data_IF_439161721848
#
_entry.id   IF_439161721848
#
_cell.length_a   1.000
_cell.length_b   1.000
_cell.length_c   1.000
_cell.angle_alpha   90.00
_cell.angle_beta   90.00
_cell.angle_gamma   90.00
#
_symmetry.space_group_name_H-M   'P 1'
#
loop_
_entity.id
_entity.type
_entity.pdbx_description
1 polymer ?
#
# COMPACT_ATOMS: atom_id res chain seq x y z
N UNK A 1 -17.05 -0.27 -4.35
CA UNK A 1 -15.98 -1.37 -4.59
C UNK A 1 -15.26 -1.54 -2.94
N UNK A 2 -15.08 -2.43 -2.47
CA UNK A 2 -13.93 -2.93 -0.96
C UNK A 2 -13.55 -4.22 -1.68
N UNK A 3 -12.60 -3.72 -1.70
CA UNK A 3 -10.96 -4.97 -1.37
C UNK A 3 -11.31 -6.14 -0.82
N UNK A 4 -11.46 -7.09 -0.88
CA UNK A 4 -11.95 -8.62 0.56
C UNK A 4 -10.47 -9.98 0.35
N UNK A 5 -10.17 -9.56 -0.80
CA UNK A 5 -9.10 -11.04 -1.03
C UNK A 5 -7.95 -10.58 -2.47
N UNK A 6 -7.09 -10.90 -1.90
CA UNK A 6 -6.01 -11.38 -3.00
C UNK A 6 -5.13 -12.41 -3.00
N UNK A 7 -5.18 -13.23 -3.58
CA UNK A 7 -3.97 -14.79 -3.91
C UNK A 7 -2.86 -14.36 -4.54
N UNK A 8 -1.54 -14.72 -4.71
CA UNK A 8 -0.35 -14.13 -5.70
C UNK A 8 0.73 -15.57 -5.45
N UNK A 9 0.58 -16.46 -6.50
CA UNK A 9 1.76 -16.98 -6.32
C UNK A 9 3.36 -16.75 -6.08
N UNK A 10 4.02 -15.57 -6.88
CA UNK A 10 5.18 -15.32 -6.69
C UNK A 10 5.26 -13.63 -6.60
N UNK A 11 4.93 -12.79 -5.89
CA UNK A 11 5.78 -11.31 -5.97
C UNK A 11 7.01 -11.08 -4.89
N UNK A 12 8.16 -10.98 -5.13
CA UNK A 12 8.98 -10.40 -4.73
C UNK A 12 9.71 -11.72 -3.35
N UNK A 13 9.58 -11.29 -2.64
CA UNK A 13 9.43 -12.33 -1.24
C UNK A 13 7.94 -13.00 -0.63
N UNK A 14 6.75 -12.81 -1.59
CA UNK A 14 5.77 -14.11 -1.38
C UNK A 14 5.79 -15.00 -2.31
N UNK A 15 5.01 -16.35 -1.63
CA UNK A 15 5.36 -17.58 -2.70
C UNK A 15 3.76 -18.13 -2.49
N UNK A 16 2.75 -18.16 -2.96
CA UNK A 16 1.23 -18.99 -2.40
C UNK A 16 0.82 -17.91 -1.65
N UNK A 17 1.05 -16.42 -1.49
CA UNK A 17 0.87 -15.74 -0.25
C UNK A 17 -0.66 -15.31 -0.36
N UNK A 18 -1.98 -15.44 0.51
CA UNK A 18 -2.70 -15.10 0.79
C UNK A 18 -3.15 -13.65 1.42
N UNK A 19 -3.65 -12.38 0.72
CA UNK A 19 -3.80 -11.47 1.75
C UNK A 19 -5.46 -11.13 1.92
N UNK A 20 -5.93 -11.46 3.11
CA UNK A 20 -7.54 -11.28 3.18
C UNK A 20 -7.89 -9.84 4.02
N UNK A 21 -8.34 -9.32 3.25
CA UNK A 21 -8.48 -7.82 3.46
C UNK A 21 -9.99 -7.34 3.94
N UNK A 22 -10.96 -8.49 3.81
CA UNK A 22 -12.33 -8.00 4.84
C UNK A 22 -12.24 -8.40 5.79
N UNK A 23 -13.31 -7.87 6.81
CA UNK A 23 -13.72 -7.94 8.24
C UNK A 23 -14.65 -9.28 8.07
N UNK A 24 -15.31 -9.27 7.21
CA UNK A 24 -16.66 -9.95 7.33
C UNK A 24 -16.01 -11.33 6.97
N UNK A 25 -15.29 -11.54 5.77
CA UNK A 25 -14.84 -12.51 5.02
C UNK A 25 -13.57 -13.20 5.22
N UNK A 26 -13.84 -14.25 5.56
CA UNK A 26 -11.91 -14.87 5.05
C UNK A 26 -11.83 -16.09 4.01
N UNK A 27 -11.20 -15.61 3.20
CA UNK A 27 -11.27 -16.45 1.83
C UNK A 27 -9.33 -17.26 2.29
N UNK A 28 -10.10 -18.67 1.14
CA UNK A 28 -8.66 -18.83 1.14
C UNK A 28 -8.93 -19.93 -0.50
N UNK A 29 -7.61 -20.05 -1.00
CA UNK A 29 -7.48 -20.31 -2.15
C UNK A 29 -6.69 -21.77 -2.41
N UNK A 30 -7.63 -22.77 -2.95
CA UNK A 30 -6.77 -24.59 -2.92
C UNK A 30 -5.90 -23.79 -4.31
N UNK A 31 -4.81 -24.08 -4.64
CA UNK A 31 -4.15 -24.27 -6.32
C UNK A 31 -3.81 -25.51 -6.56
N UNK A 32 -3.93 -26.75 -5.60
CA UNK A 32 -4.22 -28.08 -6.28
C UNK A 32 -5.71 -28.51 -6.94
N UNK A 33 -6.73 -27.87 -6.02
CA UNK A 33 -8.08 -28.53 -6.18
C UNK A 33 -8.49 -27.48 -7.37
N UNK A 34 -7.65 -26.13 -7.31
CA UNK A 34 -8.31 -24.83 -8.19
C UNK A 34 -9.61 -24.23 -7.71
N UNK A 35 -9.84 -24.38 -6.29
CA UNK A 35 -10.74 -24.18 -5.26
C UNK A 35 -10.66 -22.83 -4.75
N UNK A 36 -11.89 -21.66 -4.50
CA UNK A 36 -11.96 -21.37 -3.64
C UNK A 36 -13.15 -20.56 -2.79
N UNK A 37 -12.78 -20.69 -1.50
CA UNK A 37 -13.51 -21.02 -0.18
C UNK A 37 -13.54 -20.04 0.59
N UNK A 38 -14.84 -19.80 1.28
CA UNK A 38 -14.70 -18.96 1.70
C UNK A 38 -15.50 -19.33 3.29
N UNK A 39 -14.88 -18.66 4.77
CA UNK A 39 -15.51 -18.75 5.82
C UNK A 39 -16.11 -17.28 6.00
N UNK A 40 -17.18 -17.00 6.60
CA UNK A 40 -18.13 -15.84 7.09
C UNK A 40 -17.86 -15.97 8.77
N UNK A 41 -17.19 -14.15 8.72
CA UNK A 41 -17.38 -14.04 10.08
C UNK A 41 -17.87 -12.86 10.96
N UNK A 42 -18.18 -13.40 12.46
CA UNK A 42 -18.58 -11.97 12.87
C UNK A 42 -19.16 -10.88 12.23
N UNK A 43 -20.24 -10.01 12.19
CA UNK A 43 -20.22 -8.76 11.50
C UNK A 43 -19.71 -7.80 12.34
N UNK A 44 -18.99 -6.83 12.40
CA UNK A 44 -18.61 -5.71 13.24
C UNK A 44 -19.93 -4.79 13.44
N UNK A 45 -19.89 -4.08 14.32
CA UNK A 45 -21.22 -3.30 14.99
C UNK A 45 -21.65 -2.40 13.59
N UNK A 46 -22.77 -2.02 13.08
CA UNK A 46 -22.85 -0.60 12.42
C UNK A 46 -22.23 0.22 12.42
N UNK A 47 -21.92 0.98 11.49
CA UNK A 47 -20.98 2.25 11.16
C UNK A 47 -19.80 1.96 12.40
N UNK A 48 -18.92 0.99 12.90
CA UNK A 48 -18.07 1.00 13.47
C UNK A 48 -16.70 1.98 12.98
N UNK A 49 -16.83 2.02 11.88
CA UNK A 49 -15.52 3.27 11.38
C UNK A 49 -16.26 4.35 10.95
N UNK A 50 -17.58 4.14 11.24
CA UNK A 50 -18.15 5.62 10.33
C UNK A 50 -18.77 5.47 9.22
N UNK A 51 -19.11 6.69 8.34
CA UNK A 51 -20.21 6.30 7.22
C UNK A 51 -18.94 6.71 6.23
N UNK A 52 -17.85 6.87 5.98
CA UNK A 52 -17.10 6.76 4.71
C UNK A 52 -15.84 6.05 4.83
N UNK A 53 -15.71 4.75 5.87
CA UNK A 53 -14.77 4.18 6.28
C UNK A 53 -15.21 2.55 5.43
N UNK A 54 -15.42 2.00 4.60
CA UNK A 54 -15.51 0.48 4.44
C UNK A 54 -15.15 -0.12 4.86
N UNK A 55 -13.18 -0.33 5.52
CA UNK A 55 -12.82 -1.13 5.93
C UNK A 55 -11.25 -1.02 5.94
N UNK A 56 -10.86 -1.38 7.34
CA UNK A 56 -9.84 -0.93 7.93
C UNK A 56 -8.82 -2.40 8.09
N UNK A 57 -7.83 -2.24 7.57
CA UNK A 57 -6.57 -3.39 7.28
C UNK A 57 -5.56 -3.08 7.68
N UNK A 58 -4.73 -4.16 8.77
CA UNK A 58 -3.22 -3.62 9.22
C UNK A 58 -2.55 -5.05 9.02
N UNK A 59 -1.65 -4.35 7.75
CA UNK A 59 -0.02 -5.46 7.78
C UNK A 59 0.74 -5.02 9.39
N UNK A 60 1.04 -5.84 10.17
CA UNK A 60 1.59 -5.69 11.05
C UNK A 60 2.59 -7.07 10.70
N UNK A 61 4.50 -6.63 10.87
CA UNK A 61 5.37 -7.79 11.23
C UNK A 61 6.50 -6.60 11.32
N UNK A 62 7.51 -7.50 11.75
CA UNK A 62 9.29 -6.96 11.66
C UNK A 62 9.99 -6.11 10.69
N UNK A 63 10.23 -5.24 10.35
CA UNK A 63 11.28 -4.48 9.38
C UNK A 63 12.10 -6.01 8.58
N UNK A 64 11.56 -5.55 7.44
CA UNK A 64 11.74 -6.54 5.82
C UNK A 64 11.02 -7.51 6.01
N UNK A 65 9.69 -7.51 6.56
CA UNK A 65 8.90 -8.87 6.58
C UNK A 65 7.77 -8.70 5.27
N UNK A 66 7.94 -7.69 4.03
CA UNK A 66 7.34 -7.83 3.22
C UNK A 66 6.26 -6.60 3.24
N UNK A 67 5.87 -5.75 4.65
CA UNK A 67 4.75 -5.20 4.71
C UNK A 67 4.38 -3.70 3.60
N UNK A 68 6.00 -3.42 3.20
CA UNK A 68 5.52 -2.57 2.35
C UNK A 68 5.43 -3.48 0.58
N UNK A 69 6.31 -3.99 0.38
CA UNK A 69 5.64 -5.60 -0.96
C UNK A 69 4.46 -5.80 -1.14
N UNK A 70 3.50 -5.97 0.11
CA UNK A 70 2.42 -6.35 -0.05
C UNK A 70 1.32 -4.73 -0.45
N UNK A 71 1.48 -3.52 -0.04
CA UNK A 71 0.94 -2.82 -0.25
C UNK A 71 1.11 -2.21 -1.63
N UNK A 72 2.52 -2.30 -2.63
CA UNK A 72 2.94 -2.18 -3.92
C UNK A 72 2.07 -3.54 -4.96
N UNK A 73 2.05 -4.49 -3.74
CA UNK A 73 1.26 -5.49 -5.04
C UNK A 73 -0.30 -5.45 -5.01
N UNK A 74 -0.89 -5.19 -3.58
CA UNK A 74 -2.15 -4.94 -3.85
C UNK A 74 -2.73 -3.62 -4.69
N UNK A 75 -1.72 -2.35 -5.27
CA UNK A 75 -2.15 -1.34 -6.02
C UNK A 75 -1.86 -1.67 -7.22
N UNK A 76 -0.75 -2.91 -7.39
CA UNK A 76 -0.59 -3.20 -8.65
C UNK A 76 -1.41 -4.39 -9.46
N UNK A 77 -1.94 -5.10 -8.49
CA UNK A 77 -3.27 -5.84 -8.67
C UNK A 77 -4.38 -5.39 -9.18
N UNK A 78 -4.54 -4.26 -8.19
CA UNK A 78 -6.14 -3.70 -8.56
C UNK A 78 -6.02 -2.89 -9.83
N UNK A 79 -4.57 -2.74 -10.82
CA UNK A 79 -4.63 -2.23 -12.20
C UNK A 79 -4.09 -2.76 -12.98
N UNK A 80 -4.13 -4.05 -12.59
CA UNK A 80 -3.95 -5.23 -14.25
C UNK A 80 -2.45 -4.79 -14.54
N UNK A 81 -1.63 -4.47 -13.81
CA UNK A 81 -0.38 -4.24 -14.52
C UNK A 81 0.54 -4.99 -14.84
N UNK A 82 0.02 -5.87 -15.54
CA UNK A 82 0.55 -7.09 -16.89
C UNK A 82 1.77 -7.36 -16.96
N UNK A 83 2.32 -6.39 -17.14
CA UNK A 83 3.82 -6.08 -17.11
C UNK A 83 4.59 -5.78 -16.40
N UNK A 84 4.24 -5.76 -15.08
CA UNK A 84 5.25 -6.18 -13.50
C UNK A 84 4.50 -7.40 -12.57
N UNK A 85 3.13 -7.93 -13.05
CA UNK A 85 3.02 -8.99 -12.38
C UNK A 85 2.80 -9.92 -13.38
N UNK A 86 3.95 -10.76 -13.59
CA UNK A 86 3.73 -12.25 -14.18
C UNK A 86 3.89 -13.24 -13.93
N UNK A 87 2.68 -13.32 -13.13
CA UNK A 87 2.30 -14.50 -12.21
C UNK A 87 0.46 -14.99 -12.24
N UNK A 88 0.48 -15.99 -11.98
CA UNK A 88 -0.33 -16.59 -11.32
C UNK A 88 -1.20 -15.90 -10.32
N UNK A 89 -2.68 -15.35 -10.22
CA UNK A 89 -2.57 -14.63 -9.12
C UNK A 89 -4.74 -14.25 -9.00
N UNK A 90 -5.12 -13.94 -7.99
CA UNK A 90 -6.56 -13.65 -8.43
C UNK A 90 -7.21 -12.50 -7.09
N UNK A 91 -8.10 -11.90 -7.42
CA UNK A 91 -8.18 -10.63 -6.46
C UNK A 91 -9.84 -11.06 -6.15
N UNK A 92 -10.15 -10.60 -4.95
CA UNK A 92 -12.19 -10.38 -4.78
C UNK A 92 -12.82 -9.63 -3.90
N UNK A 93 -13.27 -8.91 -5.15
CA UNK A 93 -13.84 -7.32 -4.17
C UNK A 93 -15.01 -7.62 -4.03
N UNK A 94 -15.66 -6.62 -3.34
CA UNK A 94 -17.18 -6.75 -3.35
C UNK A 94 -17.57 -5.16 -3.95
N UNK A 95 -18.57 -5.37 -4.77
CA UNK A 95 -19.01 -4.01 -5.08
C UNK A 95 -20.61 -3.92 -5.43
N UNK A 96 -21.81 -3.18 -5.05
CA UNK A 96 -22.82 -3.38 -4.74
C UNK A 96 -23.78 -4.48 -3.84
N UNK A 97 -22.91 -5.13 -3.01
CA UNK A 97 -23.69 -6.00 -2.20
C UNK A 97 -23.24 -7.51 -3.34
N UNK A 98 -22.34 -7.89 -4.07
CA UNK A 98 -21.92 -8.64 -5.15
C UNK A 98 -20.23 -9.01 -4.39
N UNK A 99 -20.24 -10.33 -4.45
CA UNK A 99 -18.50 -10.88 -4.93
C UNK A 99 -18.60 -10.70 -6.41
N UNK A 100 -17.49 -10.32 -6.31
CA UNK A 100 -17.05 -10.35 -8.15
C UNK A 100 -15.68 -11.00 -7.78
N UNK A 101 -14.94 -12.05 -8.42
CA UNK A 101 -13.17 -12.75 -8.47
C UNK A 101 -13.04 -12.19 -9.66
N UNK A 102 -11.53 -11.44 -10.10
CA UNK A 102 -10.65 -11.57 -10.96
C UNK A 102 -9.50 -12.10 -10.59
N UNK A 103 -9.41 -13.27 -12.08
CA UNK A 103 -8.00 -14.05 -12.30
C UNK A 103 -7.14 -13.71 -13.13
N UNK A 104 -6.06 -13.39 -12.82
CA UNK A 104 -4.92 -14.09 -14.38
C UNK A 104 -4.11 -15.78 -14.04
N UNK A 105 -4.55 -16.59 -14.66
CA UNK A 105 -3.85 -17.59 -14.63
C UNK A 105 -3.45 -18.02 -16.01
N UNK A 106 -2.16 -18.47 -16.02
CA UNK A 106 -1.82 -19.17 -17.07
C UNK A 106 -2.05 -19.90 -18.19
N UNK A 107 -2.47 -21.05 -17.29
CA UNK A 107 -3.58 -22.27 -17.67
C UNK A 107 -5.04 -21.31 -17.47
N UNK A 108 -5.94 -21.50 -18.55
CA UNK A 108 -7.11 -21.43 -19.15
C UNK A 108 -8.03 -21.63 -18.23
N UNK A 109 -7.41 -22.80 -17.13
CA UNK A 109 -9.03 -23.17 -16.15
C UNK A 109 -9.44 -21.79 -15.06
N UNK A 110 -10.77 -21.54 -15.06
CA UNK A 110 -11.32 -20.60 -14.55
C UNK A 110 -11.08 -21.23 -12.86
N UNK A 111 -10.91 -20.59 -11.80
CA UNK A 111 -11.37 -20.76 -10.13
C UNK A 111 -12.54 -21.55 -10.16
N UNK A 112 -12.60 -22.63 -9.02
CA UNK A 112 -14.01 -23.22 -8.53
C UNK A 112 -14.03 -22.42 -7.54
N UNK A 113 -15.79 -22.26 -7.04
CA UNK A 113 -15.75 -21.96 -5.98
C UNK A 113 -16.82 -22.13 -5.21
N UNK A 114 -17.06 -22.77 -4.06
CA UNK A 114 -18.51 -23.45 -2.90
C UNK A 114 -19.21 -22.47 -2.88
N UNK A 115 -19.13 -21.36 -3.34
CA UNK A 115 -20.17 -19.96 -2.70
C UNK A 115 -20.67 -19.52 -4.49
N UNK A 116 -21.69 -18.62 -3.75
CA UNK A 116 -22.28 -17.42 -5.11
C UNK A 116 -20.87 -16.47 -5.12
N UNK A 117 -20.31 -16.25 -6.87
CA UNK A 117 -19.38 -15.07 -6.93
C UNK A 117 -19.08 -15.45 -7.92
N UNK A 118 -18.85 -14.08 -8.87
CA UNK A 118 -19.09 -13.71 -10.10
C UNK A 118 -17.67 -13.97 -10.77
N UNK A 119 -17.36 -15.11 -11.23
CA UNK A 119 -15.95 -15.34 -11.60
C UNK A 119 -15.37 -14.90 -13.48
N UNK A 120 -14.56 -13.93 -13.57
CA UNK A 120 -14.17 -13.44 -14.58
C UNK A 120 -12.60 -13.53 -15.17
N UNK A 121 -12.68 -13.59 -16.08
CA UNK A 121 -10.42 -13.24 -16.63
C UNK A 121 -10.32 -12.04 -16.19
N UNK A 122 -9.35 -11.40 -15.96
CA UNK A 122 -8.34 -10.60 -16.04
C UNK A 122 -8.20 -9.51 -17.38
N UNK A 123 -9.23 -9.21 -18.30
CA UNK A 123 -9.43 -8.84 -19.23
C UNK A 123 -9.11 -7.16 -19.43
N UNK A 124 -9.28 -6.09 -18.81
CA UNK A 124 -9.50 -5.06 -18.52
C UNK A 124 -9.38 -4.79 -16.80
N UNK A 125 -9.40 -3.33 -16.58
CA UNK A 125 -9.16 -3.11 -14.98
C UNK A 125 -10.26 -3.09 -14.23
N UNK A 126 -9.83 -3.30 -12.95
CA UNK A 126 -10.76 -3.66 -12.02
C UNK A 126 -11.63 -1.85 -12.19
N UNK A 127 -12.49 -1.23 -12.83
CA UNK A 127 -13.21 0.06 -12.38
C UNK A 127 -12.09 1.18 -13.05
N UNK A 128 -12.61 2.50 -13.16
CA UNK A 128 -11.90 3.95 -13.15
C UNK A 128 -11.30 3.85 -11.86
N UNK A 129 -11.25 3.24 -10.67
CA UNK A 129 -10.49 3.16 -9.14
C UNK A 129 -9.29 4.51 -9.34
N UNK A 130 -9.51 5.55 -9.18
CA UNK A 130 -8.28 6.65 -8.86
C UNK A 130 -7.54 6.20 -7.59
N UNK A 131 -5.70 5.47 -8.06
CA UNK A 131 -5.87 5.05 -6.52
C UNK A 131 -4.07 5.86 -5.97
N UNK A 132 -4.52 6.34 -5.17
CA UNK A 132 -3.40 7.38 -4.73
C UNK A 132 -2.63 6.64 -3.57
N UNK A 133 -1.48 6.51 -4.01
CA UNK A 133 -0.45 5.88 -2.66
C UNK A 133 0.29 7.60 -2.04
N UNK A 134 0.45 6.98 -0.79
CA UNK A 134 1.20 8.13 0.01
C UNK A 134 1.95 7.44 1.15
N UNK A 135 2.84 7.95 1.22
CA UNK A 135 4.13 7.21 2.21
C UNK A 135 4.68 8.98 2.97
N UNK A 136 4.11 8.61 4.42
CA UNK A 136 4.85 9.74 5.24
C UNK A 136 6.53 9.66 5.66
N UNK A 137 7.18 8.52 5.05
CA UNK A 137 8.11 8.17 5.00
C UNK A 137 9.16 8.65 3.93
N UNK A 138 10.21 9.49 4.00
CA UNK A 138 11.41 9.36 3.09
C UNK A 138 12.55 8.42 3.25
N UNK A 139 12.48 7.71 2.42
CA UNK A 139 13.61 6.74 2.39
C UNK A 139 14.19 6.67 0.97
N UNK A 140 13.64 7.32 0.28
CA UNK A 140 14.50 7.47 -1.34
C UNK A 140 13.99 6.08 -1.84
N UNK A 141 13.22 5.09 -1.65
CA UNK A 141 13.21 4.13 -2.62
C UNK A 141 11.93 4.40 -3.35
N UNK A 142 12.63 3.87 -4.53
CA UNK A 142 11.55 3.94 -5.89
C UNK A 142 10.38 2.95 -5.95
N UNK A 143 9.18 3.21 -5.27
CA UNK A 143 8.50 2.51 -6.17
C UNK A 143 8.07 2.92 -7.36
N UNK A 144 7.67 1.85 -8.37
CA UNK A 144 7.65 1.97 -9.50
C UNK A 144 6.39 1.66 -9.90
N UNK A 145 5.69 2.19 -9.99
CA UNK A 145 4.00 2.74 -10.01
C UNK A 145 4.13 2.92 -11.70
N UNK A 146 3.30 2.33 -12.45
CA UNK A 146 2.76 2.91 -13.31
C UNK A 146 1.81 4.54 -13.06
N UNK A 147 1.57 4.54 -14.66
CA UNK A 147 0.87 5.78 -14.29
C UNK A 147 -0.28 6.12 -14.13
N UNK A 148 -1.10 5.04 -13.65
CA UNK A 148 -2.30 4.68 -12.63
C UNK A 148 -2.35 5.01 -11.36
N UNK A 149 -1.02 5.03 -11.07
CA UNK A 149 -1.28 5.57 -9.70
C UNK A 149 -0.78 6.95 -9.44
N UNK A 150 -1.49 7.44 -8.61
CA UNK A 150 -0.60 8.22 -8.48
C UNK A 150 -0.28 8.53 -7.10
N UNK A 151 1.16 8.72 -6.98
CA UNK A 151 1.96 9.12 -6.33
C UNK A 151 2.35 9.95 -5.34
N UNK A 152 1.65 10.42 -4.32
CA UNK A 152 1.43 11.74 -3.63
C UNK A 152 2.81 11.93 -2.92
N UNK A 153 3.78 10.99 -2.40
CA UNK A 153 4.79 10.38 -1.55
C UNK A 153 6.41 11.69 -1.31
N UNK A 154 6.75 12.13 -0.79
CA UNK A 154 8.08 12.83 -1.25
C UNK A 154 8.67 12.00 -1.46
N UNK A 155 9.14 10.61 -1.62
CA UNK A 155 9.97 10.17 -2.13
C UNK A 155 10.07 10.11 -3.90
N UNK A 156 8.49 10.20 -4.25
CA UNK A 156 8.37 10.55 -5.79
C UNK A 156 8.72 11.50 -6.25
N UNK A 157 8.08 13.15 -5.49
CA UNK A 157 8.41 14.22 -6.17
C UNK A 157 10.14 14.95 -5.88
N UNK A 158 11.00 14.11 -5.14
CA UNK A 158 12.26 14.86 -5.23
C UNK A 158 12.29 13.79 -6.19
N UNK A 159 12.15 12.40 -6.72
CA UNK A 159 13.17 11.75 -7.63
C UNK A 159 12.55 12.38 -8.85
N UNK A 160 11.47 12.74 -9.40
CA UNK A 160 11.43 13.19 -10.81
C UNK A 160 12.51 14.36 -11.66
N UNK A 161 13.15 15.04 -10.25
CA UNK A 161 14.26 15.90 -11.07
C UNK A 161 15.03 14.94 -10.77
N UNK A 162 16.04 14.07 -10.77
CA UNK A 162 16.81 13.19 -10.42
C UNK A 162 17.66 12.79 -11.81
N UNK A 163 17.04 13.00 -13.17
CA UNK A 163 17.55 12.91 -14.32
C UNK A 163 18.22 13.82 -14.65
N UNK A 164 18.57 15.11 -14.48
CA UNK A 164 19.16 15.93 -14.66
C UNK A 164 20.13 15.90 -13.67
N UNK A 165 21.44 15.78 -13.56
CA UNK A 165 22.31 15.87 -12.83
C UNK A 165 22.65 17.27 -11.68
N UNK A 166 21.70 17.03 -10.56
CA UNK A 166 22.24 18.05 -9.60
C UNK A 166 22.16 17.22 -8.23
N UNK A 167 23.59 17.04 -7.48
CA UNK A 167 24.34 17.17 -6.34
C UNK A 167 23.20 16.57 -5.55
N UNK A 168 23.48 15.29 -4.19
CA UNK A 168 22.92 14.78 -3.78
C UNK A 168 22.78 15.99 -2.40
N UNK A 169 21.61 16.42 -2.33
CA UNK A 169 21.40 17.09 -1.54
C UNK A 169 20.59 16.52 -0.40
N UNK A 170 21.61 16.90 0.89
CA UNK A 170 21.29 16.52 2.21
C UNK A 170 19.96 16.44 2.60
N UNK A 171 19.00 15.58 3.37
CA UNK A 171 17.72 15.90 4.14
C UNK A 171 17.63 17.35 4.56
N UNK A 172 18.67 17.44 5.65
CA UNK A 172 18.78 19.20 5.65
C UNK A 172 18.37 19.95 4.74
N UNK A 173 19.06 20.04 3.92
CA UNK A 173 18.93 21.15 2.57
C UNK A 173 17.45 21.05 1.77
N UNK A 174 17.25 19.57 1.92
CA UNK A 174 15.66 19.11 1.43
C UNK A 174 14.21 20.33 2.36
N UNK A 175 14.89 19.76 3.12
CA UNK A 175 13.93 20.42 4.51
C UNK A 175 13.58 21.88 4.60
N UNK A 176 15.12 22.74 4.44
CA UNK A 176 14.79 24.35 4.80
C UNK A 176 14.23 24.57 3.45
N UNK A 177 14.48 24.04 1.46
CA UNK A 177 13.97 24.07 0.26
C UNK A 177 12.18 23.69 0.88
N UNK A 178 11.58 23.35 1.58
CA UNK A 178 10.54 22.85 1.84
C UNK A 178 9.86 24.07 2.43
N UNK A 179 10.22 24.66 3.70
CA UNK A 179 9.49 25.37 4.65
C UNK A 179 9.79 27.13 3.78
N UNK A 180 11.20 27.26 2.82
CA UNK A 180 11.31 28.86 1.74
C UNK A 180 10.63 28.12 0.76
N UNK A 181 9.53 27.32 0.16
CA UNK A 181 8.79 27.13 -0.84
C UNK A 181 7.20 28.00 -0.78
N UNK A 182 6.37 28.03 -2.03
CA UNK A 182 5.22 28.57 -1.35
C UNK A 182 4.20 27.85 -1.03
N UNK A 183 4.33 26.41 -1.15
CA UNK A 183 3.83 25.52 -0.43
C UNK A 183 3.82 25.49 0.80
N UNK A 184 4.55 25.56 1.61
CA UNK A 184 4.67 25.73 3.30
C UNK A 184 3.96 27.24 3.30
N UNK A 185 3.52 28.06 2.80
CA UNK A 185 3.13 29.42 2.83
C UNK A 185 1.76 28.99 3.33
N UNK A 186 1.22 28.06 2.38
CA UNK A 186 -0.19 27.61 2.21
C UNK A 186 -0.76 26.55 3.46
N UNK A 187 -0.04 26.31 4.13
CA UNK A 187 0.27 24.87 4.92
C UNK A 187 -0.35 25.36 6.53
N UNK A 188 -0.56 26.45 6.52
CA UNK A 188 -0.91 27.26 8.11
C UNK A 188 0.48 26.15 9.40
N UNK A 189 1.17 26.12 9.28
CA UNK A 189 2.21 25.32 9.73
C UNK A 189 3.21 26.90 10.34
N UNK A 190 3.18 26.54 11.73
CA UNK A 190 4.29 27.71 12.08
C UNK A 190 5.71 27.19 11.91
N UNK A 191 6.73 28.48 11.40
CA UNK A 191 8.08 28.71 10.82
C UNK A 191 8.67 27.58 12.26
N UNK A 192 9.49 26.78 11.79
CA UNK A 192 10.83 26.31 12.85
C UNK A 192 11.35 27.18 13.61
N UNK A 193 11.71 27.33 14.85
CA UNK A 193 12.24 28.52 15.78
C UNK A 193 13.40 28.04 16.01
N UNK A 194 13.75 26.10 15.61
CA UNK A 194 14.94 26.02 16.54
C UNK A 194 15.26 24.97 15.28
N UNK A 195 16.65 24.73 15.08
CA UNK A 195 17.19 23.82 13.95
C UNK A 195 18.41 22.63 15.43
N UNK A 196 18.10 21.66 15.39
CA UNK A 196 18.97 20.35 16.25
C UNK A 196 19.66 19.50 15.03
N UNK A 197 21.18 19.50 15.42
CA UNK A 197 22.22 18.93 14.95
C UNK A 197 22.87 18.17 16.05
N UNK A 198 22.56 16.73 15.66
CA UNK A 198 22.89 15.85 16.86
C UNK A 198 24.01 15.06 16.01
N UNK A 199 25.40 14.97 16.68
CA UNK A 199 26.37 13.87 16.42
C UNK A 199 26.42 12.51 17.09
N UNK A 200 26.52 11.74 16.22
CA UNK A 200 26.60 10.16 16.62
C UNK A 200 27.90 9.99 17.94
N UNK A 201 28.97 11.32 17.68
CA UNK A 201 29.67 10.86 19.11
C UNK A 201 29.80 11.75 19.99
N UNK A 202 28.02 12.13 20.39
CA UNK A 202 27.31 13.10 21.59
C UNK A 202 26.48 11.81 21.85
N UNK A 203 26.04 10.89 21.04
CA UNK A 203 24.92 10.12 21.61
C UNK A 203 24.47 8.95 22.10
N UNK A 204 25.67 8.54 22.91
CA UNK A 204 25.98 8.20 23.61
C UNK A 204 25.35 8.33 25.27
N UNK A 205 25.21 9.57 25.49
CA UNK A 205 24.68 10.29 26.93
C UNK A 205 23.26 10.83 26.68
N UNK A 206 22.77 10.98 25.75
CA UNK A 206 21.25 11.50 25.80
C UNK A 206 20.64 10.63 25.72
N UNK A 207 19.59 9.97 26.68
CA UNK A 207 18.21 8.98 26.81
C UNK A 207 17.12 10.30 26.45
N UNK A 208 16.54 9.87 25.37
CA UNK A 208 15.68 10.52 25.33
C UNK A 208 13.86 10.61 26.58
N UNK A 209 14.60 10.86 27.39
CA UNK A 209 13.32 10.46 28.69
C UNK A 209 13.77 11.92 29.98
N UNK A 210 14.67 12.98 29.39
CA UNK A 210 15.01 13.66 30.27
C UNK A 210 14.93 15.50 29.43
N UNK A 211 13.85 15.52 28.57
CA UNK A 211 13.40 16.59 28.09
C UNK A 211 12.06 17.42 28.52
N UNK A 212 12.06 16.95 30.00
CA UNK A 212 10.81 17.99 31.08
C UNK A 212 11.38 18.87 32.11
N UNK A 213 12.99 18.97 31.81
CA UNK A 213 13.52 20.24 32.56
C UNK A 213 14.75 20.50 31.79
N UNK A 214 14.71 21.87 31.23
CA UNK A 214 15.64 23.22 30.88
C UNK A 214 14.88 24.15 30.35
N UNK A 215 14.06 25.50 31.11
CA UNK A 215 13.94 26.74 31.09
C UNK A 215 14.00 27.11 29.85
#
# INVERSE_FOLDING_TARGET
MKICYIWIERFRNFSNEEFNLASEYKFKYNRDDNTIDIEYLYKLPIDFFGENIKEVTAFVGKNGAGKSNALELICKVIKNYKSTINTNYLIIYEENGQLECRYNFDDILEPNSNFDINIEKFESQINPLKIVFFSNVFDERRNNFGKEITDVSVNNKYFRNSLSKKRETSDFLKQIKFINSSIFKNLNIDYPNKVVISTKVFSNRFNSSMEEKIL
#
